data_IF_072653793466
#
_entry.id   IF_072653793466
#
_cell.length_a   1.000
_cell.length_b   1.000
_cell.length_c   1.000
_cell.angle_alpha   90.00
_cell.angle_beta   90.00
_cell.angle_gamma   90.00
#
_symmetry.space_group_name_H-M   'P 1'
#
loop_
_entity.id
_entity.type
_entity.pdbx_description
1 polymer ?
#
# COMPACT_ATOMS: atom_id res chain seq x y z
N UNK A 1 1.66 38.58 -3.28
CA UNK A 1 0.36 38.37 -4.05
C UNK A 1 0.84 37.29 -5.42
N UNK A 2 1.09 37.40 -6.57
CA UNK A 2 1.38 36.62 -7.55
C UNK A 2 2.00 34.91 -7.55
N UNK A 3 2.83 35.34 -6.29
CA UNK A 3 3.29 33.95 -5.63
C UNK A 3 2.10 32.92 -5.11
N UNK A 4 1.35 33.38 -4.23
CA UNK A 4 0.32 32.85 -3.76
C UNK A 4 -0.48 32.42 -4.46
N UNK A 5 -0.89 32.80 -5.50
CA UNK A 5 -1.73 32.31 -6.54
C UNK A 5 -0.91 31.60 -8.06
N UNK A 6 0.31 31.19 -7.77
CA UNK A 6 0.61 30.51 -8.69
C UNK A 6 0.94 28.84 -7.50
N UNK A 7 0.69 29.00 -6.41
CA UNK A 7 0.98 28.02 -5.29
C UNK A 7 -0.57 27.35 -5.52
N UNK A 8 -1.81 28.59 -5.44
CA UNK A 8 -3.32 28.14 -5.75
C UNK A 8 -3.39 27.38 -6.97
N UNK A 9 -2.67 27.89 -8.41
CA UNK A 9 -2.94 27.60 -9.47
C UNK A 9 -2.09 25.89 -9.74
N UNK A 10 -1.29 25.70 -8.98
CA UNK A 10 -0.52 24.43 -9.19
C UNK A 10 -0.93 23.32 -8.64
N UNK A 11 -2.50 23.68 -7.69
CA UNK A 11 -3.48 22.43 -6.84
C UNK A 11 -4.63 22.30 -8.16
N UNK A 12 -4.55 22.86 -9.04
CA UNK A 12 -5.81 22.54 -9.97
C UNK A 12 -5.73 21.37 -11.10
N UNK A 13 -4.54 20.84 -11.31
CA UNK A 13 -4.83 19.31 -12.33
C UNK A 13 -4.55 17.99 -11.44
N UNK A 14 -5.20 17.34 -11.60
CA UNK A 14 -5.39 15.73 -11.07
C UNK A 14 -3.92 15.17 -11.45
N UNK A 15 -3.43 14.57 -10.99
CA UNK A 15 -2.04 13.67 -11.20
C UNK A 15 -2.73 12.10 -11.35
N UNK A 16 -1.71 11.93 -12.47
CA UNK A 16 -1.80 10.83 -13.06
C UNK A 16 -2.21 9.52 -12.54
N UNK A 17 -1.78 9.92 -11.31
CA UNK A 17 -1.58 8.91 -10.04
C UNK A 17 -3.12 8.75 -9.60
N UNK A 18 -3.87 9.86 -9.20
CA UNK A 18 -4.95 10.25 -8.83
C UNK A 18 -6.21 9.79 -10.20
N UNK A 19 -6.09 10.00 -11.38
CA UNK A 19 -6.78 9.16 -12.13
C UNK A 19 -6.34 8.17 -11.99
N UNK A 20 -5.60 7.36 -11.82
CA UNK A 20 -5.24 6.24 -12.02
C UNK A 20 -6.41 5.06 -10.71
N UNK A 21 -6.69 6.18 -9.61
CA UNK A 21 -6.80 5.75 -8.28
C UNK A 21 -8.72 5.51 -8.90
N UNK A 22 -9.04 7.21 -9.33
CA UNK A 22 -10.50 6.93 -9.95
C UNK A 22 -11.15 5.90 -10.93
N UNK A 23 -10.28 5.73 -12.00
CA UNK A 23 -10.35 4.52 -12.86
C UNK A 23 -10.39 3.83 -12.39
N UNK A 24 -9.78 3.22 -11.27
CA UNK A 24 -9.78 1.74 -10.39
C UNK A 24 -11.37 1.82 -9.30
N UNK A 25 -11.58 2.99 -9.41
CA UNK A 25 -12.63 3.13 -8.19
C UNK A 25 -14.04 2.50 -9.17
N UNK A 26 -13.90 3.17 -10.33
CA UNK A 26 -15.08 3.49 -11.55
C UNK A 26 -15.17 2.08 -11.86
N UNK A 27 -13.96 0.81 -12.17
CA UNK A 27 -13.71 -0.23 -12.66
C UNK A 27 -14.67 -1.19 -10.97
N UNK A 28 -14.34 -0.97 -10.33
CA UNK A 28 -14.24 -1.99 -8.67
C UNK A 28 -16.10 -1.43 -8.86
N UNK A 29 -16.86 -0.31 -8.55
CA UNK A 29 -18.21 -0.37 -8.73
C UNK A 29 -18.91 -0.91 -9.79
N UNK A 30 -18.46 -0.77 -11.14
CA UNK A 30 -18.86 -1.81 -11.99
C UNK A 30 -18.84 -3.16 -11.73
N UNK A 31 -17.91 -3.47 -11.33
CA UNK A 31 -17.67 -4.88 -10.32
C UNK A 31 -19.20 -5.26 -9.22
N UNK A 32 -18.64 -4.13 -8.25
CA UNK A 32 -19.79 -4.22 -7.36
C UNK A 32 -21.08 -4.34 -7.74
N UNK A 33 -21.67 -3.58 -9.21
CA UNK A 33 -22.87 -3.78 -9.60
C UNK A 33 -23.13 -4.75 -10.44
N UNK A 34 -22.75 -5.44 -10.81
CA UNK A 34 -22.76 -6.60 -11.98
C UNK A 34 -22.76 -7.79 -10.76
N UNK A 35 -22.20 -7.84 -9.80
CA UNK A 35 -21.84 -8.57 -8.68
C UNK A 35 -23.56 -8.92 -8.01
N UNK A 36 -23.83 -7.27 -7.43
CA UNK A 36 -25.11 -7.48 -6.94
C UNK A 36 -26.24 -7.68 -7.70
N UNK A 37 -26.50 -7.43 -9.36
CA UNK A 37 -26.94 -7.83 -10.00
C UNK A 37 -27.47 -9.34 -10.19
N UNK A 38 -26.32 -9.84 -10.32
CA UNK A 38 -25.78 -11.20 -10.28
C UNK A 38 -26.77 -12.06 -8.82
N UNK A 39 -27.01 -11.28 -7.49
CA UNK A 39 -27.01 -11.52 -6.28
C UNK A 39 -28.38 -12.01 -6.62
N UNK A 40 -29.35 -10.76 -6.91
CA UNK A 40 -30.55 -10.81 -7.45
C UNK A 40 -30.99 -11.91 -8.50
N UNK A 41 -30.52 -11.67 -9.37
CA UNK A 41 -31.21 -12.26 -10.60
C UNK A 41 -30.51 -13.85 -10.91
N UNK A 42 -29.43 -14.11 -10.84
CA UNK A 42 -28.85 -15.47 -10.56
C UNK A 42 -28.24 -15.82 -8.95
N UNK A 43 -28.85 -16.76 -8.38
CA UNK A 43 -28.18 -17.30 -7.59
C UNK A 43 -26.87 -18.20 -7.14
N UNK A 44 -26.85 -18.97 -8.41
CA UNK A 44 -25.79 -19.64 -8.69
C UNK A 44 -24.53 -19.23 -9.51
N UNK A 45 -24.55 -17.95 -10.07
CA UNK A 45 -23.30 -17.26 -10.67
C UNK A 45 -22.56 -16.73 -9.98
N UNK A 46 -23.25 -16.97 -8.26
CA UNK A 46 -21.85 -16.12 -7.49
C UNK A 46 -21.41 -17.06 -6.49
N UNK A 47 -21.64 -18.34 -6.71
CA UNK A 47 -20.84 -19.64 -5.85
C UNK A 47 -19.81 -19.93 -6.39
N UNK A 48 -18.73 -19.76 -6.31
CA UNK A 48 -16.99 -20.08 -6.10
C UNK A 48 -16.81 -21.34 -5.87
N UNK A 49 -17.81 -21.92 -5.40
CA UNK A 49 -17.37 -23.74 -5.22
C UNK A 49 -17.94 -24.40 -6.39
N UNK A 50 -18.62 -23.85 -7.25
CA UNK A 50 -19.58 -24.48 -8.32
C UNK A 50 -18.89 -23.83 -9.75
N UNK A 51 -18.71 -22.61 -9.63
CA UNK A 51 -18.35 -21.71 -10.81
C UNK A 51 -17.10 -21.43 -11.01
N UNK A 52 -16.22 -21.80 -10.27
CA UNK A 52 -14.75 -21.16 -10.05
C UNK A 52 -13.78 -22.50 -11.10
N UNK A 53 -13.15 -22.31 -11.96
CA UNK A 53 -12.77 -22.89 -12.88
C UNK A 53 -12.73 -23.21 -14.25
N UNK A 54 -11.75 -23.31 -15.31
CA UNK A 54 -12.12 -22.98 -16.37
C UNK A 54 -12.61 -24.96 -17.38
N UNK A 55 -13.64 -25.31 -16.25
CA UNK A 55 -14.28 -26.24 -16.73
C UNK A 55 -15.61 -26.56 -17.31
N UNK A 56 -15.98 -24.99 -16.55
CA UNK A 56 -17.26 -24.67 -17.59
C UNK A 56 -17.62 -23.28 -18.07
N UNK A 57 -16.45 -22.92 -18.78
CA UNK A 57 -15.98 -21.51 -19.14
C UNK A 57 -15.62 -20.61 -18.20
N UNK A 58 -15.46 -19.20 -19.21
CA UNK A 58 -14.66 -18.23 -17.96
C UNK A 58 -16.12 -17.34 -17.26
N UNK A 59 -16.09 -17.41 -16.23
CA UNK A 59 -17.51 -17.01 -15.83
C UNK A 59 -17.16 -15.70 -14.67
N UNK A 60 -17.87 -15.00 -14.29
CA UNK A 60 -17.74 -13.68 -13.12
C UNK A 60 -16.93 -13.71 -11.73
N UNK A 61 -17.52 -14.71 -11.59
CA UNK A 61 -16.32 -15.56 -10.55
C UNK A 61 -14.79 -15.68 -10.75
N UNK A 62 -14.61 -16.02 -12.01
CA UNK A 62 -13.21 -16.27 -12.70
C UNK A 62 -12.29 -14.91 -12.52
N UNK A 63 -13.50 -14.27 -13.45
CA UNK A 63 -12.87 -12.48 -13.51
C UNK A 63 -12.68 -11.71 -12.42
N UNK A 64 -13.68 -11.69 -11.11
CA UNK A 64 -13.47 -11.76 -9.51
C UNK A 64 -12.11 -11.62 -9.35
N UNK A 65 -11.74 -13.45 -9.44
CA UNK A 65 -10.67 -14.16 -9.33
C UNK A 65 -9.51 -13.27 -9.90
N UNK A 66 -9.22 -13.42 -11.09
CA UNK A 66 -8.60 -12.53 -11.54
C UNK A 66 -8.30 -11.00 -11.54
N UNK A 67 -9.30 -10.51 -11.33
CA UNK A 67 -8.91 -8.68 -11.08
C UNK A 67 -8.61 -9.07 -9.46
N UNK A 68 -9.02 -9.67 -8.49
CA UNK A 68 -8.54 -9.61 -7.14
C UNK A 68 -6.76 -10.06 -7.23
N UNK A 69 -6.48 -10.97 -8.21
CA UNK A 69 -5.09 -11.49 -7.80
C UNK A 69 -4.82 -10.45 -8.52
N UNK A 70 -4.94 -10.09 -9.82
CA UNK A 70 -4.34 -8.35 -10.43
C UNK A 70 -3.64 -7.54 -9.67
N UNK A 71 -4.58 -7.34 -8.93
CA UNK A 71 -4.45 -5.79 -7.53
C UNK A 71 -3.84 -6.33 -6.53
N UNK A 72 -3.55 -7.48 -5.99
CA UNK A 72 -2.60 -8.05 -5.14
C UNK A 72 -1.68 -8.18 -5.48
N UNK A 73 -1.16 -8.81 -6.50
CA UNK A 73 0.37 -8.97 -7.52
C UNK A 73 0.91 -7.40 -7.55
N UNK A 74 -0.12 -6.10 -7.93
CA UNK A 74 0.43 -5.01 -7.98
C UNK A 74 1.44 -4.52 -7.15
N UNK A 75 0.96 -4.61 -5.52
CA UNK A 75 1.80 -4.85 -3.86
C UNK A 75 2.91 -5.60 -3.90
N UNK A 76 2.97 -6.31 -4.55
CA UNK A 76 4.41 -6.88 -4.46
C UNK A 76 5.37 -6.10 -5.84
N UNK A 77 5.52 -5.85 -6.62
CA UNK A 77 6.41 -4.85 -7.94
C UNK A 77 6.04 -3.30 -7.58
N UNK A 78 7.91 -3.29 -7.19
CA UNK A 78 8.46 -1.65 -6.61
C UNK A 78 8.09 -0.79 -7.26
N UNK A 79 7.81 -1.39 -8.45
CA UNK A 79 7.49 -0.36 -9.80
C UNK A 79 6.33 -0.26 -10.12
N UNK A 80 5.64 -0.41 -9.75
CA UNK A 80 3.89 -0.76 -10.13
C UNK A 80 3.41 0.93 -9.69
N UNK A 81 2.73 1.35 -10.33
CA UNK A 81 1.95 2.91 -10.78
C UNK A 81 1.42 2.59 -9.22
N UNK A 82 1.55 2.62 -7.71
CA UNK A 82 1.04 2.49 -6.83
C UNK A 82 1.41 3.86 -6.10
N UNK A 83 0.86 4.40 -4.96
CA UNK A 83 0.75 5.55 -4.23
C UNK A 83 2.25 4.96 -3.42
N UNK A 84 3.45 6.40 -2.95
CA UNK A 84 3.91 6.49 -2.10
C UNK A 84 3.71 6.22 -0.91
N UNK A 85 2.58 6.13 -0.59
CA UNK A 85 2.12 5.08 0.52
C UNK A 85 2.85 3.67 0.99
N UNK A 86 2.20 3.24 -0.63
CA UNK A 86 3.36 1.68 -0.24
C UNK A 86 4.30 1.71 -0.60
N UNK A 87 4.89 2.54 -1.37
CA UNK A 87 6.41 2.63 -1.34
C UNK A 87 7.28 2.70 -0.75
N UNK A 88 6.96 3.20 0.83
CA UNK A 88 7.68 3.48 1.85
C UNK A 88 8.45 2.58 2.55
N UNK A 89 7.96 0.78 2.22
CA UNK A 89 8.61 -0.48 2.46
C UNK A 89 9.87 -0.75 1.55
N UNK A 90 9.91 0.40 0.88
CA UNK A 90 11.84 0.19 -0.34
C UNK A 90 12.37 1.38 0.32
N UNK A 91 13.34 1.06 0.62
CA UNK A 91 14.72 2.04 0.40
C UNK A 91 14.61 3.01 -0.19
N UNK A 92 14.54 2.71 -1.66
CA UNK A 92 15.06 3.64 -2.24
C UNK A 92 13.72 4.79 -2.50
N UNK A 93 12.76 4.49 -1.62
CA UNK A 93 11.86 5.59 -1.12
C UNK A 93 11.96 7.00 0.36
N UNK A 94 13.31 5.83 0.99
CA UNK A 94 13.77 6.57 2.27
C UNK A 94 14.04 8.05 1.59
N UNK A 95 13.89 9.50 1.73
CA UNK A 95 14.42 10.60 2.34
C UNK A 95 14.90 10.90 3.06
N UNK A 96 16.29 10.16 3.93
CA UNK A 96 16.58 11.08 5.50
C UNK A 96 15.92 12.66 5.69
N UNK A 97 15.56 12.57 6.98
CA UNK A 97 15.58 13.95 7.52
C UNK A 97 16.55 14.48 8.24
N UNK A 98 16.69 15.91 8.94
CA UNK A 98 17.56 16.46 9.42
C UNK A 98 17.82 15.65 11.03
N UNK A 99 16.67 15.11 11.53
CA UNK A 99 16.55 14.36 12.92
C UNK A 99 17.10 12.75 12.70
N UNK A 100 17.22 11.91 11.51
CA UNK A 100 17.78 10.90 11.50
C UNK A 100 19.14 11.06 10.95
N UNK A 101 20.06 12.07 10.90
CA UNK A 101 21.28 11.92 9.99
C UNK A 101 21.96 12.38 11.91
N UNK A 102 22.50 11.90 12.63
CA UNK A 102 23.84 11.97 13.24
C UNK A 102 24.88 12.82 12.92
N UNK A 103 25.03 14.12 13.44
CA UNK A 103 26.36 15.16 12.76
C UNK A 103 24.93 16.36 12.18
N UNK A 104 23.94 16.59 12.23
CA UNK A 104 23.47 18.01 11.94
C UNK A 104 23.87 18.09 10.41
N UNK A 105 23.71 19.03 9.62
CA UNK A 105 23.86 19.50 7.77
C UNK A 105 24.91 19.01 7.22
N UNK A 106 26.54 18.56 7.96
CA UNK A 106 27.64 17.70 7.18
C UNK A 106 27.17 16.92 6.90
N UNK A 107 26.54 15.90 8.07
CA UNK A 107 26.66 14.83 7.78
C UNK A 107 25.34 14.32 6.64
N UNK A 108 24.28 15.18 6.57
CA UNK A 108 23.81 15.16 5.69
C UNK A 108 23.72 15.41 4.26
N UNK A 109 24.84 16.27 3.86
CA UNK A 109 25.66 16.39 3.12
C UNK A 109 26.09 15.59 2.21
N UNK A 110 27.15 15.10 3.62
CA UNK A 110 27.59 13.92 3.16
C UNK A 110 27.04 12.55 2.80
N UNK A 111 26.00 12.30 3.18
CA UNK A 111 24.79 11.18 2.38
C UNK A 111 23.99 12.00 1.47
N UNK A 112 23.60 12.67 0.89
CA UNK A 112 23.18 13.59 -0.24
C UNK A 112 24.53 12.99 -1.37
N UNK A 113 26.01 13.84 -0.80
CA UNK A 113 27.02 13.26 -1.77
C UNK A 113 26.87 11.21 -2.60
N UNK A 114 26.88 10.37 -1.05
CA UNK A 114 26.97 9.69 -1.19
C UNK A 114 25.49 8.73 -2.38
N UNK A 115 24.91 9.65 -2.01
CA UNK A 115 23.41 8.92 -2.76
C UNK A 115 23.44 9.28 -4.25
N UNK A 116 24.10 10.22 -4.41
CA UNK A 116 24.61 10.68 -5.66
C UNK A 116 25.53 10.27 -6.71
N UNK A 117 26.65 9.95 -5.72
CA UNK A 117 27.58 8.72 -6.48
C UNK A 117 26.84 7.49 -6.60
N UNK A 118 26.17 7.08 -5.92
CA UNK A 118 25.47 5.56 -5.94
C UNK A 118 24.73 5.90 -7.52
N UNK A 119 23.67 7.26 -7.16
CA UNK A 119 22.93 7.37 -8.23
C UNK A 119 23.94 7.60 -9.76
N UNK A 120 25.26 8.16 -10.01
CA UNK A 120 25.52 7.98 -11.01
C UNK A 120 26.36 6.46 -11.01
N UNK A 121 27.00 5.76 -10.30
CA UNK A 121 27.09 4.28 -10.85
C UNK A 121 26.03 3.75 -11.15
N UNK A 122 24.93 3.87 -10.63
CA UNK A 122 23.43 3.03 -11.32
C UNK A 122 23.56 3.40 -12.81
N UNK A 123 23.72 4.66 -12.81
CA UNK A 123 23.71 5.11 -14.19
C UNK A 123 24.55 4.56 -15.08
N UNK A 124 25.72 4.40 -14.52
CA UNK A 124 26.49 4.34 -15.55
C UNK A 124 26.70 2.71 -15.49
N UNK A 125 25.99 1.73 -14.60
CA UNK A 125 25.83 0.54 -14.74
C UNK A 125 24.70 -0.12 -15.70
N UNK A 126 23.55 0.83 -15.36
CA UNK A 126 22.64 1.12 -16.42
C UNK A 126 22.62 1.11 -17.85
N UNK A 127 23.58 2.04 -18.59
CA UNK A 127 23.60 2.20 -19.63
C UNK A 127 24.43 0.77 -20.01
N UNK A 128 25.01 -0.01 -19.35
CA UNK A 128 26.06 -1.11 -19.78
C UNK A 128 24.92 -1.82 -19.65
N UNK A 129 24.48 -2.01 -18.96
CA UNK A 129 23.43 -3.11 -18.80
C UNK A 129 22.51 -2.88 -20.00
N UNK A 130 22.15 -2.16 -19.97
CA UNK A 130 20.71 -1.49 -21.16
C UNK A 130 21.62 -1.66 -22.98
N UNK A 131 22.74 -1.10 -23.30
CA UNK A 131 23.47 -1.42 -24.57
C UNK A 131 23.44 -2.72 -24.89
N UNK A 132 23.70 -3.51 -23.48
CA UNK A 132 24.29 -4.76 -23.83
C UNK A 132 22.44 -5.89 -24.06
N UNK A 133 21.36 -5.28 -23.43
CA UNK A 133 20.03 -5.90 -23.80
C UNK A 133 19.59 -5.51 -24.95
N UNK A 134 19.75 -3.78 -25.78
CA UNK A 134 19.52 -3.59 -26.84
C UNK A 134 20.36 -4.31 -27.90
N UNK A 135 21.73 -4.66 -27.78
CA UNK A 135 22.25 -5.62 -28.80
C UNK A 135 21.74 -6.69 -28.77
N UNK A 136 21.46 -7.24 -27.35
CA UNK A 136 20.63 -9.05 -27.21
C UNK A 136 19.18 -8.75 -27.86
N UNK A 137 18.93 -8.28 -27.68
CA UNK A 137 17.11 -8.00 -28.42
C UNK A 137 17.84 -7.55 -29.68
N UNK A 138 18.51 -7.07 -30.62
CA UNK A 138 18.69 -7.22 -31.87
C UNK A 138 19.13 -8.19 -32.79
N UNK A 139 20.13 -9.32 -32.03
CA UNK A 139 20.10 -10.46 -32.08
C UNK A 139 19.48 -11.34 -32.06
N UNK A 140 18.52 -11.25 -31.50
CA UNK A 140 17.42 -12.36 -31.02
C UNK A 140 15.81 -11.81 -31.21
N UNK A 141 15.15 -11.47 -32.29
CA UNK A 141 13.74 -11.07 -32.35
C UNK A 141 12.24 -12.61 -31.44
N UNK A 142 12.90 -12.93 -30.20
CA UNK A 142 12.22 -13.91 -29.74
C UNK A 142 11.33 -13.68 -28.52
N UNK A 143 10.27 -13.63 -28.39
CA UNK A 143 9.25 -14.54 -27.93
C UNK A 143 8.56 -13.31 -26.70
N UNK A 144 7.04 -13.16 -26.30
CA UNK A 144 6.75 -12.55 -25.33
C UNK A 144 7.16 -13.35 -23.93
N UNK A 145 7.44 -14.47 -24.20
CA UNK A 145 7.65 -15.86 -23.20
C UNK A 145 8.92 -15.15 -22.57
N UNK A 146 9.71 -14.60 -23.06
CA UNK A 146 11.35 -13.76 -22.39
C UNK A 146 10.74 -12.81 -21.65
N UNK A 147 10.01 -12.00 -22.36
CA UNK A 147 9.68 -10.85 -21.65
C UNK A 147 8.84 -11.53 -20.02
N UNK A 148 7.61 -12.08 -20.37
CA UNK A 148 7.23 -12.18 -18.91
C UNK A 148 8.29 -13.22 -18.14
N UNK A 149 9.21 -14.06 -18.61
CA UNK A 149 10.21 -14.48 -17.78
C UNK A 149 11.26 -13.38 -17.20
N UNK A 150 11.57 -12.44 -17.89
CA UNK A 150 12.32 -11.05 -17.52
C UNK A 150 11.31 -10.37 -16.23
N UNK A 151 10.07 -10.22 -16.45
CA UNK A 151 8.92 -9.51 -15.70
C UNK A 151 8.82 -10.39 -14.35
N UNK A 152 8.91 -11.89 -14.19
CA UNK A 152 9.17 -13.14 -13.40
C UNK A 152 10.44 -12.31 -12.60
N UNK A 153 11.93 -11.98 -13.36
CA UNK A 153 13.12 -12.37 -12.64
C UNK A 153 13.05 -10.20 -12.02
N UNK A 154 11.99 -9.77 -12.52
CA UNK A 154 12.04 -8.14 -11.91
C UNK A 154 10.81 -8.92 -10.26
N UNK A 155 10.30 -9.38 -10.44
CA UNK A 155 9.63 -10.12 -9.42
C UNK A 155 11.01 -10.25 -8.24
N UNK A 156 11.31 -9.75 -7.37
CA UNK A 156 12.12 -9.61 -6.32
C UNK A 156 12.10 -10.61 -5.09
N UNK A 157 11.60 -11.46 -5.76
CA UNK A 157 11.54 -13.10 -4.76
C UNK A 157 12.92 -13.07 -4.02
N UNK A 158 14.05 -12.85 -4.07
CA UNK A 158 15.29 -12.66 -4.05
C UNK A 158 15.85 -11.98 -3.00
N UNK A 159 15.28 -10.75 -2.81
CA UNK A 159 15.45 -10.05 -2.05
C UNK A 159 13.73 -9.73 -0.96
N UNK A 160 12.77 -10.77 -1.72
CA UNK A 160 12.27 -11.13 -0.31
C UNK A 160 12.24 -11.17 0.76
N UNK A 161 13.84 -11.71 1.42
CA UNK A 161 14.84 -11.82 2.32
C UNK A 161 16.16 -11.29 2.28
N UNK A 162 16.46 -10.60 1.58
CA UNK A 162 17.60 -9.66 1.33
C UNK A 162 17.49 -8.20 1.62
N UNK A 163 17.30 -8.54 3.64
CA UNK A 163 17.21 -6.79 3.88
C UNK A 163 18.57 -6.68 4.43
N UNK A 164 19.63 -5.51 3.65
CA UNK A 164 20.59 -5.12 4.29
C UNK A 164 20.59 -4.61 5.61
N UNK A 165 21.16 -5.39 6.31
CA UNK A 165 21.18 -4.73 8.01
C UNK A 165 22.22 -4.19 8.31
N UNK A 166 23.00 -2.95 7.06
CA UNK A 166 23.65 -1.85 7.46
C UNK A 166 23.45 -0.63 7.76
N UNK A 167 21.71 -0.52 7.65
CA UNK A 167 20.56 0.83 7.92
C UNK A 167 20.46 0.70 9.31
N UNK A 168 21.02 -0.53 10.68
CA UNK A 168 21.08 -0.26 11.87
C UNK A 168 21.36 1.15 12.79
N UNK A 169 21.82 1.52 12.09
CA UNK A 169 22.37 3.04 13.02
C UNK A 169 21.68 4.08 13.07
N UNK A 170 19.90 3.90 13.36
CA UNK A 170 19.14 4.76 13.96
C UNK A 170 19.29 4.62 15.66
N UNK A 171 18.94 5.88 16.18
CA UNK A 171 19.04 5.61 17.42
C UNK A 171 18.16 4.49 18.16
N UNK A 172 18.60 4.04 18.97
CA UNK A 172 17.17 2.90 19.94
C UNK A 172 15.94 3.57 20.60
N UNK A 173 16.59 4.91 21.22
CA UNK A 173 15.81 5.73 21.74
C UNK A 173 14.37 6.15 20.70
N UNK A 174 15.02 6.47 19.54
CA UNK A 174 14.16 6.97 17.98
C UNK A 174 13.24 6.03 18.17
N UNK A 175 13.72 4.58 17.69
CA UNK A 175 13.18 3.28 17.52
C UNK A 175 11.92 3.33 18.38
N UNK A 176 12.49 3.25 19.47
CA UNK A 176 11.35 2.68 20.28
C UNK A 176 10.28 3.62 20.65
N UNK A 177 10.16 4.96 20.56
CA UNK A 177 9.12 5.97 20.20
C UNK A 177 8.49 5.94 18.95
N UNK A 178 8.82 5.40 17.83
CA UNK A 178 8.07 5.08 16.34
C UNK A 178 7.32 4.00 16.48
N UNK A 179 7.92 2.68 17.51
CA UNK A 179 7.25 1.51 17.92
C UNK A 179 5.71 1.77 18.77
N UNK A 180 5.88 2.90 19.32
CA UNK A 180 4.98 3.41 20.63
C UNK A 180 3.64 3.78 19.59
N UNK A 181 4.09 5.02 18.97
CA UNK A 181 3.58 5.78 17.82
C UNK A 181 2.54 4.92 17.32
N UNK A 182 3.53 3.80 16.60
CA UNK A 182 3.07 3.03 15.57
C UNK A 182 1.67 1.90 16.58
N UNK A 183 2.07 1.32 17.54
CA UNK A 183 1.36 0.48 18.35
C UNK A 183 0.17 1.26 18.38
N UNK A 184 -0.06 2.40 18.82
CA UNK A 184 -0.93 3.28 19.37
C UNK A 184 -2.07 3.75 18.26
N UNK A 185 -1.51 3.72 16.85
CA UNK A 185 -2.37 4.14 15.45
C UNK A 185 -2.87 2.81 15.48
N UNK A 186 -2.24 1.41 15.14
CA UNK A 186 -2.61 0.20 14.77
C UNK A 186 -3.56 -0.33 15.46
N UNK A 187 -3.36 -0.62 17.10
CA UNK A 187 -4.02 -1.77 17.60
C UNK A 187 -5.80 -1.16 17.71
N UNK A 188 -6.30 0.21 17.77
CA UNK A 188 -7.51 0.21 17.21
C UNK A 188 -7.93 -0.01 16.26
N UNK A 189 -7.69 0.18 15.29
CA UNK A 189 -7.81 -0.35 14.13
C UNK A 189 -7.66 -1.91 13.81
N UNK A 190 -7.17 -2.57 14.29
CA UNK A 190 -7.47 -3.99 14.59
C UNK A 190 -8.15 -4.14 15.76
N UNK A 191 -8.62 -3.53 16.24
CA UNK A 191 -9.82 -4.13 17.38
C UNK A 191 -11.13 -3.60 16.28
N UNK A 192 -10.99 -2.32 16.08
CA UNK A 192 -12.04 -2.20 15.31
C UNK A 192 -12.84 -3.03 13.95
N UNK A 193 -11.57 -3.55 12.99
CA UNK A 193 -11.71 -4.50 12.06
C UNK A 193 -12.24 -5.72 12.62
N UNK A 194 -11.70 -6.33 13.48
CA UNK A 194 -12.00 -7.52 14.12
C UNK A 194 -13.55 -7.70 14.58
N UNK A 195 -13.57 -6.61 14.99
CA UNK A 195 -15.42 -6.55 16.06
C UNK A 195 -15.94 -6.32 14.70
N UNK A 196 -16.05 -5.32 14.20
CA UNK A 196 -16.60 -5.30 12.81
C UNK A 196 -17.09 -6.44 11.84
N UNK A 197 -16.19 -7.42 11.76
CA UNK A 197 -16.26 -8.28 11.00
C UNK A 197 -17.10 -9.67 11.33
N UNK A 198 -16.49 -10.14 12.82
CA UNK A 198 -17.45 -10.95 14.03
C UNK A 198 -18.72 -10.16 14.45
N UNK A 199 -19.15 -8.90 13.88
CA UNK A 199 -20.21 -8.42 14.20
C UNK A 199 -21.48 -8.84 13.10
N UNK A 200 -20.63 -8.20 11.58
CA UNK A 200 -21.00 -8.48 10.53
C UNK A 200 -21.29 -10.43 10.12
N UNK A 201 -20.50 -11.59 10.42
CA UNK A 201 -20.64 -12.31 10.54
C UNK A 201 -21.79 -12.72 11.51
N UNK A 202 -21.57 -12.59 12.49
CA UNK A 202 -22.97 -12.70 13.29
C UNK A 202 -24.39 -12.50 13.07
N UNK A 203 -24.49 -11.08 12.48
CA UNK A 203 -25.40 -10.76 11.67
C UNK A 203 -26.49 -11.74 10.83
N UNK A 204 -25.11 -11.94 9.56
CA UNK A 204 -25.20 -12.74 8.67
C UNK A 204 -25.75 -13.97 9.30
N UNK A 205 -25.11 -14.51 9.94
CA UNK A 205 -25.48 -16.12 10.70
C UNK A 205 -26.97 -16.00 11.12
N UNK A 206 -27.29 -15.10 11.80
CA UNK A 206 -28.57 -15.04 12.76
C UNK A 206 -30.02 -14.76 11.36
N UNK A 207 -29.16 -14.17 10.49
CA UNK A 207 -30.45 -14.21 9.48
C UNK A 207 -30.22 -15.80 8.05
N UNK A 208 -29.30 -16.47 8.72
CA UNK A 208 -28.81 -17.74 7.64
C UNK A 208 -28.84 -17.37 6.15
N UNK A 209 -27.80 -16.18 6.11
CA UNK A 209 -27.64 -15.46 5.05
C UNK A 209 -26.20 -15.66 5.15
N UNK A 210 -25.26 -16.14 5.68
CA UNK A 210 -23.53 -16.57 6.02
C UNK A 210 -23.67 -17.86 4.93
N UNK A 211 -23.59 -17.30 3.64
CA UNK A 211 -22.87 -18.64 2.53
C UNK A 211 -21.95 -17.92 1.32
N UNK A 212 -21.34 -18.54 1.08
CA UNK A 212 -20.51 -18.31 -0.24
C UNK A 212 -20.43 -16.70 -0.89
N UNK A 213 -22.34 -17.10 -1.55
CA UNK A 213 -22.47 -15.43 -2.01
C UNK A 213 -22.07 -13.91 -1.83
N UNK A 214 -22.97 -14.22 -0.01
CA UNK A 214 -22.74 -13.32 0.54
C UNK A 214 -21.28 -12.89 0.81
N UNK A 215 -20.50 -13.90 1.43
CA UNK A 215 -19.09 -13.37 1.24
C UNK A 215 -18.39 -13.08 0.39
N UNK A 216 -18.69 -13.63 -0.83
CA UNK A 216 -17.84 -12.84 -1.96
C UNK A 216 -18.47 -11.46 -2.32
N UNK A 217 -19.56 -10.70 -2.04
CA UNK A 217 -20.67 -10.05 -2.25
C UNK A 217 -19.82 -8.98 -1.01
N UNK A 218 -19.78 -9.25 0.17
CA UNK A 218 -19.08 -8.57 1.43
C UNK A 218 -17.27 -8.33 1.02
N UNK A 219 -16.56 -9.34 0.21
CA UNK A 219 -15.47 -8.47 0.01
C UNK A 219 -15.43 -7.67 -0.94
N UNK A 220 -15.88 -7.78 -2.22
CA UNK A 220 -16.18 -6.49 -3.35
C UNK A 220 -16.80 -5.28 -2.66
N UNK A 221 -17.60 -5.48 -1.58
CA UNK A 221 -17.98 -4.06 -1.05
C UNK A 221 -16.61 -3.62 -0.20
N UNK A 222 -15.88 -4.23 0.21
CA UNK A 222 -14.61 -3.76 1.28
C UNK A 222 -13.60 -3.23 -0.10
N UNK A 223 -13.46 -4.52 -1.60
CA UNK A 223 -12.68 -3.73 -2.52
C UNK A 223 -12.90 -2.71 -3.43
N UNK A 224 -14.48 -2.01 -2.87
CA UNK A 224 -14.65 -0.75 -3.87
C UNK A 224 -14.76 0.16 -2.17
N UNK A 225 -14.72 0.03 -0.93
CA UNK A 225 -15.29 1.26 0.02
C UNK A 225 -12.86 1.43 0.56
N UNK A 226 -12.05 0.61 0.11
CA UNK A 226 -10.95 0.95 -0.17
C UNK A 226 -10.86 2.29 -1.15
N UNK A 227 -10.91 2.21 -2.06
CA UNK A 227 -10.89 3.40 -2.83
C UNK A 227 -11.60 4.43 -2.67
N UNK A 228 -12.56 4.41 -2.31
CA UNK A 228 -13.62 5.63 -1.15
C UNK A 228 -12.88 6.31 -0.87
N UNK A 229 -12.57 5.25 0.79
CA UNK A 229 -11.41 5.61 1.33
C UNK A 229 -10.05 7.00 0.88
N UNK A 230 -9.53 6.22 -0.04
CA UNK A 230 -8.53 6.88 -0.82
C UNK A 230 -8.80 8.11 -1.72
N UNK A 231 -9.76 7.78 -2.12
CA UNK A 231 -10.26 9.25 -3.20
C UNK A 231 -10.69 9.90 -2.58
N UNK A 232 -11.91 10.00 -1.59
CA UNK A 232 -12.87 10.55 -1.01
C UNK A 232 -12.35 10.43 0.53
N UNK A 233 -13.35 9.86 1.27
CA UNK A 233 -13.01 10.04 2.44
C UNK A 233 -13.00 8.57 3.19
N UNK A 234 -11.65 8.70 4.10
CA UNK A 234 -11.25 7.53 4.94
C UNK A 234 -11.63 7.93 6.62
N UNK A 235 -13.08 6.72 7.17
CA UNK A 235 -13.65 6.76 8.50
C UNK A 235 -11.96 6.42 9.58
N UNK A 236 -11.18 5.54 9.14
CA UNK A 236 -9.90 4.66 10.43
C UNK A 236 -9.40 5.77 10.07
N UNK A 237 -9.22 6.73 9.24
CA UNK A 237 -7.92 7.91 9.14
C UNK A 237 -8.67 8.98 10.62
N UNK A 238 -9.69 9.69 10.52
CA UNK A 238 -10.23 10.34 10.58
C UNK A 238 -10.77 9.90 12.30
N UNK A 239 -11.35 8.80 12.92
CA UNK A 239 -11.64 8.62 13.96
C UNK A 239 -10.51 7.35 14.67
N UNK A 240 -9.55 6.95 14.80
CA UNK A 240 -8.64 5.94 15.30
C UNK A 240 -7.25 5.87 14.91
N UNK A 241 -6.72 6.42 13.69
CA UNK A 241 -5.42 7.07 13.47
C UNK A 241 -4.89 8.16 13.59
N UNK A 242 -5.64 9.35 13.36
CA UNK A 242 -5.31 10.55 13.40
C UNK A 242 -4.10 10.64 12.56
N UNK A 243 -3.82 10.78 11.25
CA UNK A 243 -3.18 10.74 10.67
C UNK A 243 -3.12 11.67 9.68
N UNK A 244 -2.35 12.84 9.09
CA UNK A 244 -2.44 13.58 8.79
C UNK A 244 -3.11 13.40 6.81
N UNK A 245 -2.24 12.17 6.17
CA UNK A 245 -2.59 11.94 4.58
C UNK A 245 -2.98 10.48 4.72
N UNK A 246 -3.38 10.02 3.38
CA UNK A 246 -3.13 8.48 3.41
C UNK A 246 -2.00 7.91 2.75
N UNK A 247 -0.77 8.78 2.33
CA UNK A 247 0.90 8.38 2.46
C UNK A 247 1.57 8.11 3.70
N UNK A 248 1.16 8.96 4.97
CA UNK A 248 1.61 8.29 6.21
C UNK A 248 1.14 7.22 6.95
N UNK A 249 -0.03 6.57 6.33
CA UNK A 249 -1.12 5.85 6.96
C UNK A 249 -0.18 4.32 7.09
N UNK A 250 -0.25 4.04 8.12
CA UNK A 250 0.54 2.54 8.21
C UNK A 250 -0.31 1.48 7.46
N UNK A 251 -1.78 1.67 8.21
CA UNK A 251 -2.58 0.50 7.01
C UNK A 251 -3.08 0.45 5.74
N UNK A 252 -1.91 1.56 5.19
CA UNK A 252 -2.95 1.61 3.63
C UNK A 252 -2.60 0.77 2.89
N UNK A 253 -1.48 -0.54 2.97
CA UNK A 253 -1.14 -2.04 1.98
C UNK A 253 -2.47 -3.13 2.99
N UNK A 254 -3.19 -2.89 4.00
CA UNK A 254 -3.29 -3.29 4.57
C UNK A 254 -5.06 -4.15 3.73
N UNK A 255 -5.50 -3.17 2.97
CA UNK A 255 -6.35 -3.23 1.72
C UNK A 255 -6.39 -4.78 1.65
N UNK A 256 -5.54 -5.35 1.22
CA UNK A 256 -5.58 -7.02 0.93
C UNK A 256 -6.35 -8.09 1.64
N UNK A 257 -5.63 -7.57 2.90
CA UNK A 257 -5.91 -8.33 3.95
C UNK A 257 -7.40 -8.25 4.71
N UNK A 258 -7.91 -6.80 4.27
CA UNK A 258 -9.60 -6.41 4.27
C UNK A 258 -10.00 -6.88 3.34
N UNK A 259 -9.94 -6.66 2.18
CA UNK A 259 -11.12 -7.80 0.87
C UNK A 259 -10.63 -9.22 1.20
N UNK A 260 -9.32 -9.71 1.90
CA UNK A 260 -9.97 -11.21 1.69
C UNK A 260 -10.17 -11.76 3.41
N UNK A 261 -10.58 -10.83 3.87
CA UNK A 261 -11.30 -11.31 5.48
C UNK A 261 -12.60 -11.63 4.97
N UNK A 262 -13.84 -11.32 4.55
CA UNK A 262 -14.57 -12.18 3.96
C UNK A 262 -14.74 -13.39 3.72
N UNK A 263 -13.78 -13.65 2.93
CA UNK A 263 -13.16 -15.08 1.87
C UNK A 263 -13.27 -15.67 2.96
N UNK A 264 -12.84 -16.14 3.54
CA UNK A 264 -12.87 -17.32 4.65
C UNK A 264 -14.19 -17.93 4.94
N UNK A 265 -15.34 -17.62 4.27
CA UNK A 265 -16.45 -17.59 4.75
C UNK A 265 -16.65 -18.59 3.36
N UNK A 266 -15.97 -18.48 2.12
CA UNK A 266 -16.39 -18.76 0.57
C UNK A 266 -15.49 -20.37 0.74
N UNK A 267 -14.74 -20.52 1.24
CA UNK A 267 -13.65 -21.90 1.20
C UNK A 267 -13.22 -21.96 -0.33
N UNK A 268 -12.65 -23.27 -0.34
CA UNK A 268 -12.15 -23.96 -1.43
C UNK A 268 -10.73 -23.07 -1.85
N UNK A 269 -10.12 -23.60 -3.01
CA UNK A 269 -8.91 -23.10 -3.65
C UNK A 269 -9.12 -21.44 -4.09
N UNK A 270 -10.60 -21.06 -4.51
CA UNK A 270 -10.47 -19.34 -4.31
C UNK A 270 -10.39 -18.28 -3.42
N UNK A 271 -10.97 -18.84 -1.84
CA UNK A 271 -10.72 -18.51 -0.83
C UNK A 271 -9.44 -18.66 -0.82
N UNK A 272 -8.91 -19.69 -0.06
CA UNK A 272 -7.86 -20.06 0.29
C UNK A 272 -6.41 -19.01 -0.09
N UNK A 273 -6.28 -19.07 -1.84
CA UNK A 273 -5.31 -18.55 -2.33
C UNK A 273 -4.78 -17.12 -2.12
N UNK A 274 -6.43 -16.02 -2.64
CA UNK A 274 -6.74 -14.67 -1.91
C UNK A 274 -5.79 -14.16 -0.54
N UNK A 275 -6.34 -15.55 0.39
CA UNK A 275 -6.27 -15.22 1.99
C UNK A 275 -4.67 -15.31 2.21
N UNK A 276 -3.82 -16.51 1.38
CA UNK A 276 -2.44 -16.31 1.51
C UNK A 276 -1.56 -15.58 0.95
N UNK A 277 -2.12 -15.25 -0.66
CA UNK A 277 -1.63 -13.75 -0.88
C UNK A 277 -1.61 -12.55 -0.13
N UNK A 278 -2.84 -12.36 0.54
CA UNK A 278 -3.26 -11.33 1.04
C UNK A 278 -2.56 -11.28 2.41
N UNK A 279 -2.54 -12.52 3.21
CA UNK A 279 -1.19 -12.75 4.36
C UNK A 279 0.10 -12.14 3.86
N UNK A 280 0.88 -12.89 2.69
CA UNK A 280 2.23 -12.47 2.71
C UNK A 280 2.31 -11.04 2.11
N UNK A 281 1.33 -10.34 1.49
CA UNK A 281 1.22 -9.06 1.63
C UNK A 281 1.30 -8.49 3.12
N UNK A 282 0.64 -8.68 3.77
CA UNK A 282 0.61 -8.66 5.15
C UNK A 282 2.17 -8.45 5.95
N UNK A 283 2.18 -9.59 5.73
CA UNK A 283 3.87 -10.00 6.55
C UNK A 283 4.97 -9.66 6.09
N UNK A 284 4.75 -9.07 4.47
CA UNK A 284 5.78 -8.20 4.18
C UNK A 284 5.88 -6.79 4.83
N UNK A 285 4.79 -6.48 4.24
CA UNK A 285 4.67 -4.75 4.75
C UNK A 285 4.63 -4.41 6.33
N UNK A 286 4.33 -5.51 7.31
CA UNK A 286 4.45 -5.49 8.89
C UNK A 286 6.05 -5.81 9.09
N UNK A 287 6.68 -6.87 8.60
CA UNK A 287 8.26 -6.94 8.63
C UNK A 287 8.94 -5.79 8.50
N UNK A 288 8.87 -5.06 7.30
CA UNK A 288 9.23 -4.14 6.69
C UNK A 288 9.11 -3.04 7.89
N UNK A 289 7.71 -2.52 8.21
CA UNK A 289 7.69 -1.46 9.10
C UNK A 289 8.13 -1.79 10.65
N UNK A 290 8.56 -2.91 11.14
CA UNK A 290 8.95 -3.64 12.31
C UNK A 290 10.75 -3.02 11.77
N UNK A 291 10.94 -3.92 10.83
CA UNK A 291 12.74 -3.70 10.89
C UNK A 291 12.92 -1.83 10.73
N UNK A 292 12.25 -1.38 9.94
CA UNK A 292 12.64 -0.04 9.63
C UNK A 292 11.77 0.96 9.64
N UNK A 293 10.99 1.32 11.13
CA UNK A 293 10.04 2.25 11.17
C UNK A 293 10.37 4.07 10.89
N UNK A 294 11.78 3.83 10.63
CA UNK A 294 11.77 5.47 9.98
C UNK A 294 11.54 5.40 8.79
N UNK A 295 11.17 4.57 8.09
CA UNK A 295 10.87 4.65 6.61
C UNK A 295 9.12 5.19 6.54
N UNK A 296 8.23 5.18 7.89
CA UNK A 296 6.96 4.36 7.84
C UNK A 296 6.40 5.81 8.06
N UNK A 297 7.46 7.25 8.83
CA UNK A 297 7.08 8.38 9.55
C UNK A 297 7.73 10.06 9.06
N UNK A 298 6.84 10.33 8.45
CA UNK A 298 6.81 11.95 7.91
C UNK A 298 8.07 12.61 8.53
N UNK A 299 8.31 12.25 10.02
CA UNK A 299 9.36 13.07 10.62
C UNK A 299 10.60 12.71 10.37
N UNK A 300 10.97 11.36 9.75
CA UNK A 300 12.18 10.69 9.90
C UNK A 300 12.15 10.74 8.33
N UNK A 301 11.13 10.71 7.31
CA UNK A 301 11.09 10.20 5.90
C UNK A 301 10.78 11.80 5.54
N UNK A 302 11.48 12.17 4.32
CA UNK A 302 10.80 13.69 4.05
C UNK A 302 10.03 13.48 2.85
N UNK A 303 9.67 12.02 2.21
CA UNK A 303 9.14 12.01 1.33
C UNK A 303 7.52 12.08 1.31
N UNK A 304 7.22 11.43 2.58
CA UNK A 304 5.87 11.68 3.43
C UNK A 304 5.58 13.05 3.53
N UNK A 305 6.27 13.94 3.30
CA UNK A 305 6.03 15.29 3.27
C UNK A 305 4.67 16.02 2.39
N UNK A 306 4.17 16.47 2.67
CA UNK A 306 3.59 17.47 1.86
C UNK A 306 4.11 18.51 0.84
N UNK A 307 5.63 18.34 1.62
CA UNK A 307 6.60 19.29 0.35
C UNK A 307 7.09 18.80 -0.54
N UNK A 308 6.93 17.51 -0.39
CA UNK A 308 7.82 16.38 -1.89
C UNK A 308 6.41 15.33 -2.15
N UNK A 309 5.37 15.75 -2.03
CA UNK A 309 3.81 14.68 -1.96
C UNK A 309 4.03 14.71 -3.55
N UNK A 310 4.46 14.10 -4.52
CA UNK A 310 4.08 13.76 -6.02
C UNK A 310 2.75 13.06 -6.09
N UNK A 311 2.21 12.38 -5.14
CA UNK A 311 0.66 11.64 -5.37
C UNK A 311 -0.10 12.36 -5.51
N UNK A 312 -0.28 14.05 -4.37
CA UNK A 312 -1.34 14.17 -4.38
C UNK A 312 -2.70 13.61 -4.27
N UNK A 313 -2.84 12.78 -3.90
CA UNK A 313 -3.89 11.99 -3.50
C UNK A 313 -5.23 12.93 -2.59
N UNK A 314 -5.19 13.17 -1.95
CA UNK A 314 -5.88 14.08 -1.38
C UNK A 314 -6.18 15.33 -1.90
N UNK A 315 -6.47 15.39 -3.12
CA UNK A 315 -6.76 16.61 -4.53
C UNK A 315 -8.04 16.76 -3.70
N UNK A 316 -9.29 16.13 -3.40
CA UNK A 316 -10.84 16.05 -3.46
C UNK A 316 -10.89 16.39 -1.75
N UNK A 317 -9.95 15.46 -1.18
CA UNK A 317 -10.41 16.17 0.17
C UNK A 317 -9.44 16.95 1.37
N UNK A 318 -8.84 17.40 0.79
CA UNK A 318 -7.31 18.16 1.05
C UNK A 318 -7.05 17.69 2.55
N UNK A 319 -5.81 17.92 2.72
CA UNK A 319 -4.91 17.42 3.48
C UNK A 319 -5.51 17.95 5.14
N UNK A 320 -5.69 16.68 6.14
CA UNK A 320 -6.13 16.94 6.87
C UNK A 320 -4.99 17.30 8.22
N UNK A 321 -3.74 18.02 7.79
CA UNK A 321 -2.37 18.65 8.56
C UNK A 321 -2.96 19.45 9.29
N UNK A 322 -3.71 20.72 8.65
CA UNK A 322 -4.32 21.73 9.49
C UNK A 322 -4.79 21.63 10.78
N UNK A 323 -5.45 20.33 10.71
CA UNK A 323 -5.93 19.98 12.04
C UNK A 323 -5.60 19.24 13.09
N UNK A 324 -4.78 18.43 12.59
CA UNK A 324 -3.97 17.53 13.53
C UNK A 324 -2.05 17.94 13.68
N UNK A 325 -2.09 18.32 14.66
CA UNK A 325 -0.93 19.13 14.84
C UNK A 325 0.07 17.41 14.95
N UNK A 326 1.29 16.95 14.89
CA UNK A 326 1.93 16.22 14.96
C UNK A 326 3.60 16.74 16.13
N UNK A 327 3.49 16.29 17.11
CA UNK A 327 4.93 16.78 17.96
C UNK A 327 6.27 16.26 17.34
N UNK A 328 7.06 17.57 17.50
CA UNK A 328 8.30 17.10 17.09
C UNK A 328 9.16 16.03 17.51
N UNK A 329 9.65 15.45 16.96
CA UNK A 329 10.49 14.45 17.54
C UNK A 329 11.21 14.59 18.51
N UNK A 330 11.99 15.53 18.14
CA UNK A 330 12.75 16.02 19.51
C UNK A 330 12.40 16.64 20.91
N UNK A 331 10.80 16.68 20.97
CA UNK A 331 10.29 16.79 21.93
C UNK A 331 9.63 15.47 22.95
N UNK A 332 9.61 14.76 21.87
CA UNK A 332 9.39 13.54 22.45
C UNK A 332 10.57 12.49 22.80
N UNK A 333 11.98 12.58 22.23
CA UNK A 333 12.51 11.83 22.65
C UNK A 333 13.18 12.88 24.09
N UNK A 334 13.05 14.13 24.10
CA UNK A 334 13.18 14.53 25.33
C UNK A 334 12.76 14.80 26.68
N UNK A 335 11.15 14.10 26.17
CA UNK A 335 10.44 13.53 27.74
C UNK A 335 10.09 12.10 27.46
N UNK A 336 10.70 11.35 26.95
CA UNK A 336 10.86 10.07 26.82
C UNK A 336 12.67 9.52 27.86
N UNK A 337 13.53 10.40 27.72
CA UNK A 337 14.40 10.80 28.35
C UNK A 337 14.36 10.68 29.94
N UNK A 338 13.45 12.09 30.31
CA UNK A 338 12.65 12.45 31.45
C UNK A 338 12.02 11.40 31.95
N UNK A 339 11.32 10.39 31.49
CA UNK A 339 10.57 9.41 32.23
C UNK A 339 11.27 7.85 32.37
N UNK A 340 12.73 8.52 31.96
CA UNK A 340 13.57 7.08 32.22
C UNK A 340 14.62 7.31 33.94
N UNK A 341 14.98 9.03 33.70
CA UNK A 341 15.54 9.61 34.75
C UNK A 341 14.55 9.32 35.84
#
# INVERSE_FOLDING_TARGET
>A
MKAREHIERQASRPTPLFVSYAVQLAFRLALLCVAAYLFVADHNALRPSRTFGLSGGFNFVDFVFVALVADFLTKFFVRAPISSGSLKQYRLYHIPTAVTVRGGREALQAQFRSIAELGRRLAEEGKTAFSETLQGLAARGGSIASFVRRLLNDIDFLNVFSFDEKDLAVDKSLRSVLYRDRTREIVPVIVFWVLLNAAGAAVLHHFGMLNERTALLWSLVYFVFDMICVVFWCPLQLFLMRNRCCTTCQIFNWDAIMVATPLVFVGGWFGWLLIAMALIILVRWELAAIRHPERFDERTNARLTCAQCVDKLCYLRKPLAAKVPRADLRDLLAADEKRKG
#
